data_IF_451466035476
#
_entry.id   IF_451466035476
#
_cell.length_a   1.000
_cell.length_b   1.000
_cell.length_c   1.000
_cell.angle_alpha   90.00
_cell.angle_beta   90.00
_cell.angle_gamma   90.00
#
_symmetry.space_group_name_H-M   'P 1'
#
loop_
_entity.id
_entity.type
_entity.pdbx_description
1 polymer ?
#
# COMPACT_ATOMS: atom_id res chain seq x y z
N UNK A 1 17.30 72.53 -12.01
CA UNK A 1 17.22 71.09 -10.92
C UNK A 1 16.00 70.65 -10.46
N UNK A 2 15.48 70.22 -10.62
CA UNK A 2 13.99 70.09 -9.79
C UNK A 2 14.28 69.07 -8.93
N UNK A 3 14.26 68.95 -7.75
CA UNK A 3 14.34 68.34 -6.75
C UNK A 3 13.23 66.80 -6.83
N UNK A 4 12.86 66.04 -7.08
CA UNK A 4 11.91 64.83 -7.04
C UNK A 4 11.92 64.21 -5.80
N UNK A 5 10.59 64.44 -4.81
CA UNK A 5 10.61 63.78 -3.85
C UNK A 5 9.86 62.40 -3.82
N UNK A 6 10.19 61.44 -3.72
CA UNK A 6 9.65 60.05 -3.60
C UNK A 6 8.01 59.78 -3.20
N UNK A 7 7.09 59.68 -3.83
CA UNK A 7 5.64 59.24 -3.35
C UNK A 7 5.85 58.18 -2.95
N UNK A 8 5.71 58.13 -1.61
CA UNK A 8 5.48 56.93 -0.76
C UNK A 8 4.31 56.69 -0.97
N UNK A 9 3.81 55.58 -1.84
CA UNK A 9 2.67 55.30 -1.84
C UNK A 9 1.66 54.06 -1.01
N UNK A 10 1.62 54.50 0.50
CA UNK A 10 0.75 53.75 1.08
C UNK A 10 0.23 53.16 0.98
N UNK A 11 0.54 51.91 0.59
CA UNK A 11 -0.48 50.99 0.44
C UNK A 11 -1.55 50.78 1.50
N UNK A 12 -2.53 51.45 2.00
CA UNK A 12 -3.02 51.19 3.09
C UNK A 12 -4.76 50.14 2.54
N UNK A 13 -4.18 49.98 1.00
CA UNK A 13 -5.70 48.53 1.00
C UNK A 13 -5.21 47.11 0.89
N UNK A 14 -3.65 47.00 1.41
CA UNK A 14 -3.69 45.53 1.42
C UNK A 14 -3.79 44.75 2.78
N UNK A 15 -4.50 45.61 3.68
CA UNK A 15 -4.56 45.26 5.35
C UNK A 15 -6.26 44.57 5.58
N UNK A 16 -6.66 44.88 4.66
CA UNK A 16 -8.51 44.97 5.01
C UNK A 16 -9.07 43.20 5.02
N UNK A 17 -8.35 42.42 4.34
CA UNK A 17 -9.47 40.80 3.90
C UNK A 17 -7.82 39.99 4.23
N UNK A 18 -8.12 40.17 5.97
CA UNK A 18 -8.00 38.81 6.74
C UNK A 18 -9.04 38.51 6.48
N UNK A 19 -9.47 37.36 5.89
CA UNK A 19 -10.71 36.06 5.60
C UNK A 19 -10.47 35.49 7.63
N UNK A 20 -11.57 35.77 7.74
CA UNK A 20 -11.31 35.02 9.14
C UNK A 20 -11.56 33.40 8.84
N UNK A 21 -10.59 32.53 9.31
CA UNK A 21 -10.89 31.54 9.25
C UNK A 21 -11.87 30.51 9.94
N UNK A 22 -12.86 30.09 8.48
CA UNK A 22 -13.84 29.66 9.04
C UNK A 22 -13.83 28.16 9.75
N UNK A 23 -14.14 28.31 11.39
CA UNK A 23 -14.57 27.61 12.05
C UNK A 23 -15.48 26.71 12.68
N UNK A 24 -16.10 25.69 11.68
CA UNK A 24 -16.76 24.84 11.91
C UNK A 24 -16.81 24.47 13.32
N UNK A 25 -18.00 24.99 13.95
CA UNK A 25 -18.09 23.87 15.34
C UNK A 25 -18.93 22.95 15.40
N UNK A 26 -17.71 21.84 15.78
CA UNK A 26 -18.05 20.43 15.38
C UNK A 26 -17.15 19.78 14.66
N UNK A 27 -16.34 20.50 14.06
CA UNK A 27 -14.81 19.81 13.16
C UNK A 27 -14.07 19.11 14.08
N UNK A 28 -13.97 18.77 15.25
CA UNK A 28 -13.70 17.41 15.97
C UNK A 28 -14.20 16.23 16.05
N UNK A 29 -15.31 16.07 16.04
CA UNK A 29 -16.72 15.29 15.87
C UNK A 29 -16.75 14.88 14.70
N UNK A 30 -16.71 15.61 13.58
CA UNK A 30 -16.78 15.27 12.21
C UNK A 30 -15.24 14.34 11.47
N UNK A 31 -14.39 14.89 12.28
CA UNK A 31 -12.93 14.68 12.12
C UNK A 31 -12.99 13.45 12.48
N UNK A 32 -13.36 12.87 14.11
CA UNK A 32 -13.38 11.94 14.86
C UNK A 32 -14.03 10.48 13.96
N UNK A 33 -15.21 11.01 13.62
CA UNK A 33 -16.11 9.97 12.79
C UNK A 33 -15.89 9.63 11.66
N UNK A 34 -14.88 10.69 10.82
CA UNK A 34 -14.05 10.25 9.95
C UNK A 34 -12.79 9.03 9.84
N UNK A 35 -12.31 9.34 10.97
CA UNK A 35 -11.07 8.47 11.39
C UNK A 35 -11.39 7.65 12.26
N UNK A 36 -12.61 7.36 12.79
CA UNK A 36 -13.18 6.17 13.68
C UNK A 36 -12.85 5.14 12.50
N UNK A 37 -13.12 4.46 11.47
CA UNK A 37 -12.96 3.38 10.70
C UNK A 37 -12.31 3.21 10.58
N UNK A 38 -11.00 4.09 10.16
CA UNK A 38 -9.90 3.85 10.13
C UNK A 38 -9.12 3.15 10.79
N UNK A 39 -9.24 4.15 12.39
CA UNK A 39 -8.84 3.36 13.87
C UNK A 39 -9.47 2.11 14.19
N UNK A 40 -10.54 1.86 14.14
CA UNK A 40 -11.08 0.69 14.17
C UNK A 40 -10.54 -0.72 13.29
N UNK A 41 -10.24 0.01 12.17
CA UNK A 41 -9.67 -1.10 11.43
C UNK A 41 -8.34 -1.83 11.48
N UNK A 42 -7.32 -0.45 11.71
CA UNK A 42 -6.39 -0.76 12.93
C UNK A 42 -6.54 -1.33 13.81
N UNK A 43 -7.46 -1.10 14.70
CA UNK A 43 -7.28 -1.77 16.33
C UNK A 43 -7.30 -3.09 15.91
N UNK A 44 -8.19 -3.59 15.17
CA UNK A 44 -8.70 -5.37 14.79
C UNK A 44 -7.65 -6.03 13.89
N UNK A 45 -7.09 -5.23 12.81
CA UNK A 45 -6.27 -5.72 11.92
C UNK A 45 -5.00 -6.01 12.51
N UNK A 46 -4.39 -5.14 13.51
CA UNK A 46 -2.74 -4.85 13.93
C UNK A 46 -3.14 -5.29 15.08
N UNK A 47 -3.43 -4.78 16.34
CA UNK A 47 -3.52 -4.70 17.87
C UNK A 47 -4.23 -6.02 17.77
N UNK A 48 -5.39 -6.53 17.49
CA UNK A 48 -6.22 -8.11 17.76
C UNK A 48 -5.24 -8.97 17.75
N UNK A 49 -4.30 -9.19 16.70
CA UNK A 49 -3.48 -10.33 16.27
C UNK A 49 -2.58 -10.40 17.60
N UNK A 50 -1.85 -9.04 17.51
CA UNK A 50 -0.59 -8.93 18.68
C UNK A 50 -0.89 -9.29 20.09
N UNK A 51 -2.07 -8.98 20.42
CA UNK A 51 -2.68 -9.07 21.87
C UNK A 51 -2.36 -10.81 22.10
N UNK A 52 -3.15 -11.36 21.28
CA UNK A 52 -3.62 -13.00 21.09
C UNK A 52 -2.14 -13.33 20.93
N UNK A 53 -1.61 -12.97 20.11
CA UNK A 53 0.31 -13.51 20.03
C UNK A 53 0.68 -13.58 21.58
N UNK A 54 0.77 -12.10 22.29
CA UNK A 54 1.26 -11.89 23.55
C UNK A 54 0.44 -13.04 24.77
N UNK A 55 -1.04 -13.30 24.30
CA UNK A 55 -1.01 -14.01 25.44
C UNK A 55 -1.01 -15.50 24.89
N UNK A 56 -1.13 -16.17 23.68
CA UNK A 56 -0.13 -17.28 22.95
C UNK A 56 0.65 -17.79 23.71
N UNK A 57 1.86 -16.96 24.24
CA UNK A 57 3.23 -16.65 24.54
C UNK A 57 3.37 -17.32 25.84
N UNK A 58 2.10 -16.83 26.85
CA UNK A 58 2.00 -17.27 28.20
C UNK A 58 1.10 -18.92 28.01
N UNK A 59 0.41 -19.18 27.36
CA UNK A 59 -0.64 -20.27 26.98
C UNK A 59 0.51 -21.69 26.28
N UNK A 60 0.11 -22.74 26.97
CA UNK A 60 0.36 -23.92 26.17
C UNK A 60 0.05 -24.35 24.25
N UNK A 61 0.52 -24.01 23.55
CA UNK A 61 -0.14 -23.53 21.86
C UNK A 61 1.09 -24.71 20.97
N UNK A 62 -0.06 -26.34 21.23
CA UNK A 62 0.85 -26.80 20.41
C UNK A 62 0.06 -27.23 19.19
N UNK A 63 0.32 -28.04 18.37
CA UNK A 63 -0.05 -27.98 17.20
C UNK A 63 -1.21 -29.39 16.85
N UNK A 64 -0.86 -30.03 17.92
CA UNK A 64 -1.79 -31.56 17.64
C UNK A 64 -2.61 -31.33 18.77
N UNK A 65 -2.88 -30.70 19.83
CA UNK A 65 -3.73 -30.50 21.36
C UNK A 65 -4.21 -28.62 21.14
N UNK A 66 -5.27 -28.60 20.55
CA UNK A 66 -5.85 -27.48 20.32
C UNK A 66 -7.21 -27.28 21.15
N UNK A 67 -7.29 -28.38 21.96
CA UNK A 67 -8.44 -27.90 22.80
C UNK A 67 -8.10 -28.00 24.75
N UNK A 68 -6.88 -28.29 24.81
CA UNK A 68 -6.23 -27.80 25.66
C UNK A 68 -4.90 -27.05 26.21
N UNK A 69 -5.79 -25.72 25.77
CA UNK A 69 -5.09 -24.34 25.86
C UNK A 69 -5.09 -24.14 27.82
N UNK A 70 -3.84 -24.61 28.67
CA UNK A 70 -3.72 -24.19 29.38
C UNK A 70 -2.82 -22.70 29.09
N UNK A 71 -3.10 -21.98 30.49
CA UNK A 71 -2.07 -21.26 30.67
C UNK A 71 -0.92 -21.32 31.92
N UNK A 72 0.25 -21.26 31.10
CA UNK A 72 1.35 -22.01 32.20
C UNK A 72 2.40 -20.66 32.78
N UNK A 73 1.71 -19.45 32.01
CA UNK A 73 2.71 -18.50 32.92
C UNK A 73 3.93 -18.23 32.00
N UNK A 74 5.11 -18.47 32.54
CA UNK A 74 6.77 -18.11 32.02
C UNK A 74 7.18 -19.04 31.32
N UNK A 75 6.77 -20.28 31.83
CA UNK A 75 7.73 -21.52 31.66
C UNK A 75 8.34 -21.51 30.04
N UNK A 76 7.44 -21.23 29.18
CA UNK A 76 7.69 -21.02 27.61
C UNK A 76 8.79 -20.29 27.22
N UNK A 77 9.20 -19.22 28.40
CA UNK A 77 10.13 -18.45 28.28
C UNK A 77 11.51 -18.98 28.59
N UNK A 78 11.29 -19.56 29.95
CA UNK A 78 12.63 -20.06 30.66
C UNK A 78 13.09 -21.60 29.81
N UNK A 79 11.77 -21.97 29.32
CA UNK A 79 12.47 -23.18 28.20
C UNK A 79 13.14 -22.92 27.14
N UNK A 80 12.72 -21.78 26.01
CA UNK A 80 13.51 -21.08 25.50
C UNK A 80 15.23 -20.92 25.37
N UNK A 81 15.10 -19.86 26.68
CA UNK A 81 16.18 -19.55 27.31
C UNK A 81 17.32 -20.64 27.78
N UNK A 82 16.71 -21.84 28.58
CA UNK A 82 17.23 -22.76 28.60
C UNK A 82 17.37 -23.82 28.04
N UNK A 83 17.20 -23.75 26.44
CA UNK A 83 17.71 -24.72 25.42
C UNK A 83 18.93 -24.61 25.19
N UNK A 84 20.04 -25.82 24.52
CA UNK A 84 21.24 -25.80 24.25
C UNK A 84 21.00 -24.91 23.07
N UNK A 85 20.62 -25.04 22.16
CA UNK A 85 20.48 -24.21 20.66
C UNK A 85 20.30 -22.47 20.91
N UNK A 86 19.30 -22.34 21.88
CA UNK A 86 19.11 -20.36 21.95
C UNK A 86 20.21 -19.83 21.86
N UNK A 87 21.36 -20.01 22.33
CA UNK A 87 22.99 -19.16 22.74
C UNK A 87 22.99 -19.16 20.92
N UNK A 88 23.21 -20.18 20.02
CA UNK A 88 23.71 -20.49 18.96
C UNK A 88 22.78 -19.76 17.66
N UNK A 89 21.16 -19.79 18.16
CA UNK A 89 20.68 -19.15 17.18
C UNK A 89 20.73 -17.05 17.60
N UNK A 90 20.58 -17.14 18.86
CA UNK A 90 20.55 -15.62 19.40
C UNK A 90 21.94 -15.00 18.38
N UNK A 91 22.95 -16.25 18.70
CA UNK A 91 24.54 -15.36 18.34
C UNK A 91 24.65 -15.26 16.89
N UNK A 92 23.83 -16.39 16.02
CA UNK A 92 23.76 -15.99 14.64
C UNK A 92 22.84 -14.49 14.02
N UNK A 93 21.84 -14.42 14.79
CA UNK A 93 21.32 -13.50 14.47
C UNK A 93 21.84 -11.95 14.95
N UNK A 94 22.48 -12.06 15.88
CA UNK A 94 22.77 -10.69 16.18
C UNK A 94 24.08 -10.67 15.20
N UNK A 95 24.94 -11.68 14.73
CA UNK A 95 26.05 -11.20 14.20
C UNK A 95 25.54 -11.14 12.41
N UNK A 96 24.71 -11.70 12.46
CA UNK A 96 23.65 -11.21 10.84
C UNK A 96 23.63 -9.78 10.69
N UNK A 97 23.03 -9.66 11.81
CA UNK A 97 22.10 -8.25 11.94
C UNK A 97 23.28 -6.51 12.15
N UNK A 98 24.12 -7.18 12.88
CA UNK A 98 25.56 -6.28 12.56
C UNK A 98 26.37 -6.31 11.66
N UNK A 99 26.71 -7.49 11.18
CA UNK A 99 27.48 -7.64 9.65
C UNK A 99 26.91 -7.22 8.85
N UNK A 100 25.49 -7.13 8.74
CA UNK A 100 24.78 -6.75 7.94
C UNK A 100 24.73 -5.25 7.82
N UNK A 101 24.31 -4.36 8.88
CA UNK A 101 24.30 -2.83 9.29
C UNK A 101 25.88 -2.29 8.67
N UNK A 102 26.70 -3.00 9.40
CA UNK A 102 28.02 -2.31 9.09
C UNK A 102 28.36 -2.74 7.70
N UNK A 103 28.16 -3.49 7.02
CA UNK A 103 28.24 -3.56 5.59
C UNK A 103 27.33 -2.82 5.06
N UNK A 104 26.53 -2.44 4.96
CA UNK A 104 25.47 -1.98 4.28
C UNK A 104 25.32 -0.25 4.68
N UNK A 105 25.83 -0.02 5.59
CA UNK A 105 26.20 1.39 6.09
C UNK A 105 27.69 1.86 4.86
N UNK A 106 28.64 1.02 5.52
CA UNK A 106 29.94 0.79 5.32
C UNK A 106 29.98 1.70 3.03
N UNK A 107 28.77 0.36 2.67
CA UNK A 107 28.91 0.26 1.35
C UNK A 107 28.00 1.78 1.16
N UNK A 108 26.84 1.85 1.53
CA UNK A 108 25.95 2.86 1.42
C UNK A 108 26.90 4.48 1.91
N UNK A 109 27.70 4.88 2.56
CA UNK A 109 28.18 6.16 2.74
C UNK A 109 29.31 6.10 1.70
N UNK A 110 30.60 4.64 0.85
CA UNK A 110 31.04 4.84 0.39
C UNK A 110 30.95 5.03 -1.16
N UNK A 111 29.71 4.47 -1.00
CA UNK A 111 28.92 5.22 -2.55
C UNK A 111 28.36 6.39 -2.47
N UNK A 112 27.90 7.24 -1.39
CA UNK A 112 27.27 8.10 -1.33
C UNK A 112 28.78 9.06 -1.43
N UNK A 113 29.79 8.89 -0.57
CA UNK A 113 31.10 9.48 -0.66
C UNK A 113 31.53 9.90 -2.57
N UNK A 114 31.62 8.39 -2.92
CA UNK A 114 32.49 8.31 -4.33
C UNK A 114 31.16 9.42 -5.41
N UNK A 115 29.62 9.47 -4.99
CA UNK A 115 29.05 10.24 -5.82
C UNK A 115 29.35 11.50 -5.14
N UNK A 116 29.40 12.11 -4.24
CA UNK A 116 29.92 13.74 -4.16
C UNK A 116 31.06 13.98 -5.05
N UNK A 117 31.84 13.33 -5.65
CA UNK A 117 32.63 13.82 -6.71
C UNK A 117 32.35 13.75 -8.23
N UNK A 118 32.31 15.20 -8.67
CA UNK A 118 31.59 15.17 -10.25
C UNK A 118 32.38 14.62 -10.76
N UNK A 119 31.85 13.09 -11.58
CA UNK A 119 32.60 12.30 -12.25
C UNK A 119 31.68 12.23 -13.42
N UNK A 120 32.07 12.30 -14.78
CA UNK A 120 31.76 11.57 -16.01
C UNK A 120 31.68 10.77 -16.16
N UNK A 121 29.65 10.68 -15.74
CA UNK A 121 28.89 9.52 -16.03
C UNK A 121 27.60 8.91 -14.63
N UNK A 122 28.37 9.87 -13.84
CA UNK A 122 27.36 9.80 -12.66
C UNK A 122 25.94 9.54 -12.45
N UNK A 123 25.08 10.00 -13.70
CA UNK A 123 23.64 9.61 -14.02
C UNK A 123 23.59 8.39 -14.02
N UNK A 124 24.56 7.62 -14.78
CA UNK A 124 24.06 6.01 -15.30
C UNK A 124 24.23 4.82 -13.90
N UNK A 125 25.20 5.46 -13.51
CA UNK A 125 25.93 4.52 -12.05
C UNK A 125 24.73 5.18 -11.02
N UNK A 126 23.86 6.16 -11.09
CA UNK A 126 22.77 6.13 -10.06
C UNK A 126 21.79 5.90 -10.31
N UNK A 127 21.41 5.17 -12.10
CA UNK A 127 20.08 5.06 -12.83
C UNK A 127 20.45 3.51 -12.40
N UNK A 128 22.13 2.86 -12.61
CA UNK A 128 21.37 1.58 -12.56
C UNK A 128 21.47 0.95 -10.67
N UNK A 129 21.97 1.70 -9.81
CA UNK A 129 22.19 1.14 -8.46
C UNK A 129 20.42 1.10 -7.57
N UNK A 130 19.87 2.48 -7.92
CA UNK A 130 18.56 2.56 -7.81
C UNK A 130 17.33 1.92 -8.91
N UNK A 131 18.18 1.79 -9.76
CA UNK A 131 16.96 0.70 -10.83
C UNK A 131 16.27 -0.51 -10.11
N UNK A 132 16.89 -1.15 -9.34
CA UNK A 132 16.27 -2.58 -8.91
C UNK A 132 14.64 -2.11 -8.12
N UNK A 133 15.40 -1.26 -7.46
CA UNK A 133 14.33 -0.70 -6.07
C UNK A 133 12.99 0.12 -6.95
N UNK A 134 13.63 0.96 -7.58
CA UNK A 134 12.15 2.08 -8.44
C UNK A 134 11.99 1.29 -9.13
N UNK A 135 12.22 -0.21 -9.99
CA UNK A 135 11.38 -0.91 -10.93
C UNK A 135 10.20 -1.74 -9.74
N UNK A 136 10.89 -1.80 -8.86
CA UNK A 136 9.63 -2.96 -7.72
C UNK A 136 8.77 -1.71 -7.52
N UNK A 137 9.11 -0.88 -7.02
CA UNK A 137 8.01 0.09 -6.50
C UNK A 137 6.78 0.60 -7.99
N UNK A 138 7.79 0.60 -9.15
CA UNK A 138 6.75 0.90 -10.60
C UNK A 138 5.62 -0.45 -10.43
N UNK A 139 6.78 -1.90 -10.64
CA UNK A 139 5.54 -2.60 -10.88
C UNK A 139 4.51 -2.79 -9.43
N UNK A 140 4.93 -2.74 -8.59
CA UNK A 140 3.90 -2.57 -7.35
C UNK A 140 2.59 -1.35 -7.60
N UNK A 141 2.87 -0.66 -7.83
CA UNK A 141 1.68 0.47 -8.56
C UNK A 141 0.86 0.13 -9.60
N UNK A 142 1.82 -0.42 -10.41
CA UNK A 142 0.78 -0.89 -11.69
C UNK A 142 -0.13 -2.29 -11.38
N UNK A 143 0.49 -2.90 -10.62
CA UNK A 143 -0.17 -4.20 -10.16
C UNK A 143 -1.87 -3.44 -9.24
N UNK A 144 -1.46 -2.55 -8.42
CA UNK A 144 -2.51 -1.85 -7.57
C UNK A 144 -3.39 -1.22 -8.06
N UNK A 145 -2.81 -0.28 -9.21
CA UNK A 145 -3.92 0.17 -10.36
C UNK A 145 -4.65 -1.06 -11.13
N UNK A 146 -3.67 -2.05 -11.88
CA UNK A 146 -4.59 -2.84 -12.73
C UNK A 146 -5.59 -3.53 -11.77
N UNK A 147 -5.11 -4.37 -10.72
CA UNK A 147 -6.74 -5.00 -10.50
C UNK A 147 -7.44 -3.97 -9.57
N UNK A 148 -7.61 -3.29 -9.26
CA UNK A 148 -8.62 -2.54 -9.23
C UNK A 148 -9.61 -1.85 -10.20
N UNK A 149 -8.62 -1.90 -11.54
CA UNK A 149 -9.21 -1.69 -12.81
C UNK A 149 -10.18 -2.77 -13.14
N UNK A 150 -9.17 -4.06 -13.27
CA UNK A 150 -9.92 -5.36 -13.83
C UNK A 150 -11.63 -5.73 -13.25
N UNK A 151 -11.27 -5.83 -11.54
CA UNK A 151 -12.32 -5.69 -10.88
C UNK A 151 -13.27 -5.01 -11.58
N UNK A 152 -13.22 -3.68 -11.02
CA UNK A 152 -14.96 -2.65 -11.76
C UNK A 152 -15.01 -2.89 -12.89
N UNK A 153 -13.91 -3.14 -13.91
CA UNK A 153 -14.73 -3.69 -15.31
C UNK A 153 -15.17 -4.93 -15.38
N UNK A 154 -15.07 -6.15 -14.92
CA UNK A 154 -15.65 -7.03 -14.37
C UNK A 154 -16.99 -7.02 -13.97
N UNK A 155 -16.96 -5.96 -12.86
CA UNK A 155 -18.30 -5.79 -12.39
C UNK A 155 -19.56 -5.07 -13.30
N UNK A 156 -18.84 -4.28 -14.38
CA UNK A 156 -19.74 -3.54 -15.03
C UNK A 156 -19.98 -4.43 -16.17
N UNK A 157 -18.96 -5.29 -16.79
CA UNK A 157 -20.06 -6.30 -17.63
C UNK A 157 -20.72 -6.98 -16.91
N UNK A 158 -20.42 -7.93 -15.84
CA UNK A 158 -21.73 -8.48 -15.51
C UNK A 158 -22.81 -7.75 -15.09
N UNK A 159 -23.00 -6.27 -14.49
CA UNK A 159 -24.02 -5.43 -14.46
C UNK A 159 -24.85 -5.23 -15.97
N UNK A 160 -23.77 -5.09 -17.09
CA UNK A 160 -24.39 -5.37 -18.16
C UNK A 160 -25.39 -6.04 -19.07
N UNK A 161 -25.54 -7.22 -18.33
CA UNK A 161 -26.08 -8.49 -18.60
C UNK A 161 -28.03 -8.12 -18.20
N UNK A 162 -28.69 -7.48 -19.04
CA UNK A 162 -30.20 -7.16 -19.07
C UNK A 162 -30.76 -8.45 -18.85
N UNK A 163 -32.11 -8.24 -17.69
CA UNK A 163 -32.68 -8.93 -16.93
C UNK A 163 -33.39 -9.90 -18.01
N UNK A 164 -33.87 -9.10 -18.97
CA UNK A 164 -34.46 -9.59 -20.10
C UNK A 164 -34.19 -11.12 -20.56
N UNK A 165 -32.88 -10.74 -20.18
CA UNK A 165 -32.19 -12.05 -20.84
C UNK A 165 -32.12 -13.37 -19.67
N UNK A 166 -32.46 -13.21 -18.72
CA UNK A 166 -32.72 -14.27 -17.78
C UNK A 166 -34.45 -14.24 -17.49
N UNK A 167 -35.14 -13.41 -17.89
CA UNK A 167 -36.66 -13.65 -18.00
C UNK A 167 -37.06 -14.35 -19.81
N UNK A 168 -36.43 -14.21 -20.42
CA UNK A 168 -36.17 -15.04 -21.73
C UNK A 168 -35.75 -16.74 -21.50
N UNK A 169 -34.95 -16.30 -20.73
CA UNK A 169 -34.16 -18.21 -20.84
C UNK A 169 -35.03 -18.62 -19.18
N UNK A 170 -35.49 -18.60 -18.47
CA UNK A 170 -36.78 -18.86 -17.32
C UNK A 170 -38.03 -19.29 -18.31
N UNK A 171 -38.87 -18.71 -19.45
CA UNK A 171 -39.84 -18.98 -19.81
C UNK A 171 -39.23 -19.77 -21.04
N UNK A 172 -38.24 -20.10 -21.47
CA UNK A 172 -37.52 -21.35 -22.91
C UNK A 172 -37.07 -22.72 -21.78
N UNK A 173 -37.42 -22.89 -20.83
CA UNK A 173 -36.35 -23.97 -20.27
C UNK A 173 -35.21 -24.80 -20.66
N UNK A 174 -34.34 -23.40 -20.89
CA UNK A 174 -33.25 -23.72 -22.07
C UNK A 174 -31.74 -24.25 -20.86
N UNK A 175 -31.23 -25.18 -21.42
CA UNK A 175 -30.54 -26.13 -20.61
C UNK A 175 -28.88 -24.96 -20.16
N UNK A 176 -28.39 -24.69 -19.29
CA UNK A 176 -27.67 -24.48 -18.64
C UNK A 176 -26.41 -23.92 -19.21
N UNK A 177 -26.40 -24.71 -20.58
CA UNK A 177 -24.89 -24.78 -21.28
C UNK A 177 -24.92 -23.37 -22.69
N UNK A 178 -26.66 -23.02 -23.07
CA UNK A 178 -26.87 -22.20 -24.25
C UNK A 178 -26.91 -20.75 -23.52
N UNK A 179 -27.18 -20.59 -22.08
CA UNK A 179 -27.03 -18.90 -21.63
C UNK A 179 -25.58 -18.58 -21.41
N UNK A 180 -24.66 -19.29 -21.13
CA UNK A 180 -23.03 -19.20 -21.22
C UNK A 180 -22.60 -18.89 -22.94
N UNK A 181 -23.16 -18.66 -23.73
CA UNK A 181 -22.64 -17.96 -25.24
C UNK A 181 -22.35 -16.21 -24.92
N UNK A 182 -21.15 -16.29 -25.10
CA UNK A 182 -20.88 -14.90 -25.05
C UNK A 182 -21.35 -14.10 -25.98
N UNK A 183 -21.57 -13.19 -25.21
CA UNK A 183 -22.88 -12.29 -26.20
C UNK A 183 -22.13 -10.86 -26.84
N UNK A 184 -23.07 -10.64 -27.99
CA UNK A 184 -21.99 -9.47 -28.79
C UNK A 184 -21.45 -8.13 -27.84
N UNK A 185 -22.25 -8.17 -26.86
CA UNK A 185 -21.66 -7.31 -25.72
C UNK A 185 -20.14 -7.67 -25.47
N UNK A 186 -20.09 -9.22 -25.01
CA UNK A 186 -18.72 -9.22 -24.93
C UNK A 186 -17.27 -9.38 -25.24
N UNK A 187 -17.80 -9.45 -26.44
CA UNK A 187 -16.90 -9.34 -27.59
C UNK A 187 -16.21 -8.09 -27.56
N UNK A 188 -17.35 -6.74 -27.73
CA UNK A 188 -17.36 -5.39 -27.44
C UNK A 188 -16.24 -5.23 -26.55
N UNK A 189 -16.61 -5.54 -25.04
CA UNK A 189 -15.88 -5.16 -23.57
C UNK A 189 -14.76 -6.01 -23.91
N UNK A 190 -14.63 -6.94 -24.37
CA UNK A 190 -12.76 -7.75 -24.62
C UNK A 190 -12.21 -6.80 -25.59
N UNK A 191 -12.50 -6.06 -26.82
CA UNK A 191 -12.08 -5.32 -27.55
C UNK A 191 -11.30 -4.30 -27.00
N UNK A 192 -12.44 -3.44 -26.29
CA UNK A 192 -11.92 -2.53 -25.53
C UNK A 192 -10.92 -2.98 -24.48
N UNK A 193 -10.54 -3.93 -23.66
CA UNK A 193 -10.10 -4.53 -23.03
C UNK A 193 -8.72 -4.47 -23.64
N UNK A 194 -8.96 -5.24 -24.84
CA UNK A 194 -7.66 -5.02 -26.13
C UNK A 194 -6.52 -4.09 -26.13
N UNK A 195 -7.99 -2.91 -26.32
CA UNK A 195 -7.23 -1.44 -26.79
C UNK A 195 -6.54 -0.93 -25.39
N UNK A 196 -7.45 -0.86 -24.63
CA UNK A 196 -6.79 0.06 -23.16
C UNK A 196 -5.05 -0.82 -22.60
N UNK A 197 -5.42 -2.68 -22.34
CA UNK A 197 -4.18 -2.97 -22.66
C UNK A 197 -2.78 -2.53 -22.93
N UNK A 198 -3.28 -2.26 -24.40
CA UNK A 198 -2.07 -1.86 -25.76
C UNK A 198 -2.03 -0.40 -25.18
N UNK A 199 -3.17 0.80 -24.64
CA UNK A 199 -2.77 2.05 -24.67
C UNK A 199 -2.09 2.58 -23.52
N UNK A 200 -2.09 1.33 -22.49
CA UNK A 200 -1.16 1.61 -21.05
C UNK A 200 -0.38 1.39 -21.49
N UNK A 201 0.41 0.46 -22.05
CA UNK A 201 1.65 -0.18 -22.48
C UNK A 201 2.22 0.92 -23.53
N UNK A 202 1.57 1.58 -23.67
CA UNK A 202 2.35 3.04 -24.79
C UNK A 202 2.32 4.17 -24.21
N UNK A 203 1.62 4.26 -23.31
CA UNK A 203 0.98 5.40 -22.70
C UNK A 203 2.52 5.79 -21.28
N UNK A 204 3.42 5.35 -21.34
CA UNK A 204 4.53 5.35 -20.02
C UNK A 204 5.85 5.63 -21.31
N UNK A 205 5.31 7.09 -21.58
CA UNK A 205 6.96 7.11 -22.32
C UNK A 205 8.27 7.04 -21.15
N UNK A 206 9.01 6.62 -21.70
CA UNK A 206 10.47 6.47 -20.65
C UNK A 206 11.51 7.69 -20.21
#
# INVERSE_FOLDING_TARGET
>A
MQSEKPVVMTNKRAAAERKKPFRLKGEGQFIFWCLFPALLFVAVFTYYPLLRGVVMSFQNYTLFDLLNIQFIGLDNFVNVVTSPDFPRVALNSFFWVVCSLFFQLLFGLTLALLMRRRFRGRGIYQALVFFPWAMSAVIIANIWYGVAFFAIMILAALQSIPEELYEAAAMDRASHGVLLRPTEKLKTILKIFRSMSERCILLHPA
#
